data_IF_590197691898
#
_entry.id   IF_590197691898
#
_cell.length_a   1.000
_cell.length_b   1.000
_cell.length_c   1.000
_cell.angle_alpha   90.00
_cell.angle_beta   90.00
_cell.angle_gamma   90.00
#
_symmetry.space_group_name_H-M   'P 1'
#
loop_
_entity.id
_entity.type
_entity.pdbx_description
1 polymer ?
#
# COMPACT_ATOMS: atom_id res chain seq x y z
N UNK A 1 52.62 13.29 -13.50
CA UNK A 1 53.02 13.49 -15.14
C UNK A 1 52.93 12.02 -15.29
N UNK A 2 52.10 12.29 -16.93
CA UNK A 2 50.84 11.96 -17.43
C UNK A 2 50.94 10.30 -18.09
N UNK A 3 49.73 10.01 -17.62
CA UNK A 3 49.42 9.02 -18.76
C UNK A 3 48.18 9.49 -19.14
N UNK A 4 48.27 10.72 -20.71
CA UNK A 4 47.19 11.53 -21.05
C UNK A 4 47.38 10.24 -22.59
N UNK A 5 46.48 9.68 -23.38
CA UNK A 5 45.99 9.68 -24.70
C UNK A 5 45.41 8.75 -24.89
N UNK A 6 43.78 9.10 -25.95
CA UNK A 6 43.42 8.39 -26.79
C UNK A 6 43.21 7.37 -27.18
N UNK A 7 41.28 7.23 -27.45
CA UNK A 7 40.63 7.11 -28.52
C UNK A 7 39.54 7.28 -28.53
N UNK A 8 39.36 8.75 -28.96
CA UNK A 8 38.57 8.71 -30.45
C UNK A 8 37.28 7.74 -30.60
N UNK A 9 36.40 8.53 -30.57
CA UNK A 9 34.99 8.96 -32.00
C UNK A 9 34.61 7.60 -32.25
N UNK A 10 33.31 7.32 -32.96
CA UNK A 10 32.44 7.20 -33.39
C UNK A 10 31.16 7.79 -33.41
N UNK A 11 30.82 9.40 -34.61
CA UNK A 11 29.68 9.91 -34.45
C UNK A 11 28.58 9.36 -35.68
N UNK A 12 27.43 8.74 -35.33
CA UNK A 12 26.04 8.62 -36.54
C UNK A 12 24.69 8.92 -36.02
N UNK A 13 24.45 9.80 -36.88
CA UNK A 13 23.17 10.62 -37.12
C UNK A 13 22.32 9.63 -37.55
N UNK A 14 21.51 9.50 -36.97
CA UNK A 14 19.97 8.85 -38.26
C UNK A 14 18.80 9.73 -37.62
N UNK A 15 18.51 10.75 -38.89
CA UNK A 15 17.55 11.61 -38.80
C UNK A 15 16.27 10.56 -38.93
N UNK A 16 15.52 10.80 -38.06
CA UNK A 16 14.14 9.83 -38.20
C UNK A 16 12.69 10.99 -38.21
N UNK A 17 12.32 10.91 -39.20
CA UNK A 17 11.46 11.35 -40.43
C UNK A 17 10.17 11.61 -39.52
N UNK A 18 9.04 12.34 -39.64
CA UNK A 18 7.98 12.57 -39.10
C UNK A 18 6.86 11.28 -39.13
N UNK A 19 5.55 11.50 -38.12
CA UNK A 19 4.69 11.01 -38.90
C UNK A 19 3.39 12.19 -37.94
N UNK A 20 3.02 13.33 -38.42
CA UNK A 20 1.97 14.31 -37.60
C UNK A 20 0.66 13.70 -37.84
N UNK A 21 0.32 12.76 -36.74
CA UNK A 21 -1.35 12.12 -36.71
C UNK A 21 -2.32 12.99 -36.59
N UNK A 22 -3.13 13.70 -37.92
CA UNK A 22 -4.07 15.25 -37.40
C UNK A 22 -5.30 14.41 -36.92
N UNK A 23 -4.94 14.95 -35.67
CA UNK A 23 -6.29 13.84 -34.58
C UNK A 23 -7.49 15.24 -35.20
N UNK A 24 -8.97 14.79 -35.84
CA UNK A 24 -9.92 15.38 -35.95
C UNK A 24 -10.35 15.96 -34.44
N UNK A 25 -10.08 17.69 -34.43
CA UNK A 25 -11.09 18.17 -33.87
C UNK A 25 -12.52 18.37 -33.97
N UNK A 26 -13.32 17.53 -33.58
CA UNK A 26 -14.58 17.80 -33.78
C UNK A 26 -14.95 18.93 -32.79
N UNK A 27 -15.08 20.56 -33.50
CA UNK A 27 -16.13 21.08 -32.81
C UNK A 27 -17.39 21.12 -32.57
N UNK A 28 -17.98 20.05 -31.56
CA UNK A 28 -19.48 20.72 -31.60
C UNK A 28 -19.95 21.42 -30.69
N UNK A 29 -20.26 22.55 -31.18
CA UNK A 29 -21.24 23.38 -30.71
C UNK A 29 -22.04 23.85 -28.85
N UNK A 30 -21.54 25.19 -28.44
CA UNK A 30 -22.03 25.68 -27.32
C UNK A 30 -23.50 25.27 -27.33
N UNK A 31 -24.26 24.43 -26.91
CA UNK A 31 -25.64 24.67 -26.35
C UNK A 31 -25.81 24.78 -24.97
N UNK A 32 -25.99 25.99 -24.40
CA UNK A 32 -26.34 26.39 -23.02
C UNK A 32 -27.65 25.30 -22.83
N UNK A 33 -27.48 24.41 -21.97
CA UNK A 33 -28.03 23.56 -20.66
C UNK A 33 -26.76 23.00 -20.03
N UNK A 34 -26.70 23.91 -18.50
CA UNK A 34 -25.84 23.49 -17.76
C UNK A 34 -26.86 22.59 -17.12
N UNK A 35 -26.99 20.83 -17.29
CA UNK A 35 -27.06 20.03 -16.30
C UNK A 35 -25.55 19.52 -15.70
N UNK A 36 -25.61 19.79 -14.50
CA UNK A 36 -24.34 19.36 -13.73
C UNK A 36 -24.68 18.00 -13.45
N UNK A 37 -24.15 17.24 -14.48
CA UNK A 37 -23.54 15.64 -13.96
C UNK A 37 -22.68 16.02 -12.98
N UNK A 38 -23.24 15.82 -11.99
CA UNK A 38 -22.16 15.48 -10.71
C UNK A 38 -21.82 14.35 -10.80
N UNK A 39 -21.12 14.10 -11.71
CA UNK A 39 -20.49 12.79 -11.64
C UNK A 39 -19.70 12.54 -9.97
N UNK A 40 -20.60 12.46 -8.93
CA UNK A 40 -20.32 12.29 -7.44
C UNK A 40 -20.13 10.56 -8.05
N UNK A 41 -18.65 10.26 -8.44
CA UNK A 41 -18.43 9.03 -7.78
C UNK A 41 -18.66 8.57 -6.42
N UNK A 42 -19.73 8.01 -6.52
CA UNK A 42 -20.46 7.92 -5.02
C UNK A 42 -19.11 6.58 -4.58
N UNK A 43 -18.58 6.63 -3.88
CA UNK A 43 -17.90 6.25 -2.85
C UNK A 43 -18.70 5.18 -2.21
N UNK A 44 -18.60 4.00 -2.99
CA UNK A 44 -19.44 2.74 -2.66
C UNK A 44 -18.24 2.27 -1.33
N UNK A 45 -19.04 2.49 0.07
CA UNK A 45 -18.60 1.89 1.45
C UNK A 45 -18.52 0.25 0.94
N UNK A 46 -17.28 -0.03 1.38
CA UNK A 46 -17.09 -1.66 1.04
C UNK A 46 -17.23 -1.98 2.44
N UNK A 47 -17.62 -3.14 2.83
CA UNK A 47 -18.59 -3.98 3.74
C UNK A 47 -17.37 -4.81 3.74
N UNK A 48 -16.59 -4.88 4.33
CA UNK A 48 -15.62 -5.66 5.12
C UNK A 48 -15.76 -6.64 6.26
N UNK A 49 -15.31 -7.90 6.42
CA UNK A 49 -15.18 -8.53 7.55
C UNK A 49 -14.16 -10.10 7.29
N UNK A 50 -14.02 -10.72 8.59
CA UNK A 50 -13.50 -12.10 7.82
C UNK A 50 -14.57 -12.87 7.66
N UNK A 51 -14.46 -14.01 7.10
CA UNK A 51 -14.57 -14.82 6.03
C UNK A 51 -15.50 -15.71 7.38
N UNK A 52 -16.54 -16.04 7.58
CA UNK A 52 -17.27 -17.49 8.49
C UNK A 52 -17.75 -18.54 7.86
N UNK A 53 -18.06 -18.95 6.61
CA UNK A 53 -17.65 -19.65 5.86
C UNK A 53 -16.62 -20.05 4.37
N UNK A 54 -16.71 -21.32 3.91
CA UNK A 54 -15.79 -21.35 3.12
C UNK A 54 -15.75 -19.89 1.79
N UNK A 55 -15.14 -19.75 1.71
CA UNK A 55 -15.40 -18.15 0.44
C UNK A 55 -15.55 -18.53 -0.57
N UNK A 56 -16.35 -17.60 -1.12
CA UNK A 56 -16.33 -17.83 -3.09
C UNK A 56 -14.95 -18.30 -3.48
N UNK A 57 -15.00 -19.34 -4.46
CA UNK A 57 -14.20 -19.92 -4.99
C UNK A 57 -13.09 -19.05 -5.89
N UNK A 58 -13.34 -17.53 -6.10
CA UNK A 58 -12.87 -16.84 -7.06
C UNK A 58 -12.04 -15.78 -5.82
N UNK A 59 -10.73 -16.00 -5.91
CA UNK A 59 -10.04 -14.83 -4.91
C UNK A 59 -10.15 -13.61 -5.76
N UNK A 60 -10.61 -12.67 -4.93
CA UNK A 60 -10.45 -11.08 -5.48
C UNK A 60 -8.79 -10.53 -4.98
N UNK A 61 -8.41 -9.30 -5.89
CA UNK A 61 -7.43 -8.43 -5.99
C UNK A 61 -8.02 -7.67 -5.07
N UNK A 62 -6.97 -6.83 -4.02
CA UNK A 62 -6.82 -5.89 -3.44
C UNK A 62 -7.53 -4.18 -4.02
N UNK A 63 -8.75 -3.90 -4.12
CA UNK A 63 -9.21 -2.71 -4.66
C UNK A 63 -9.57 -3.05 -5.82
N UNK A 64 -10.05 -4.39 -6.25
CA UNK A 64 -11.24 -4.83 -7.07
C UNK A 64 -12.73 -4.08 -7.37
N UNK A 65 -12.94 -3.16 -8.29
CA UNK A 65 -13.77 -2.85 -8.63
C UNK A 65 -15.08 -3.61 -8.82
N UNK A 66 -16.12 -2.47 -8.28
CA UNK A 66 -17.76 -3.27 -8.42
C UNK A 66 -17.73 -4.14 -7.40
N UNK A 67 -17.11 -3.82 -6.09
CA UNK A 67 -17.23 -5.25 -4.94
C UNK A 67 -17.58 -3.99 -3.78
N UNK A 68 -19.01 -4.56 -3.24
CA UNK A 68 -19.31 -4.06 -1.72
C UNK A 68 -19.53 -4.53 -0.33
N UNK A 69 -19.28 -6.04 -0.62
CA UNK A 69 -19.55 -6.70 0.36
C UNK A 69 -18.62 -7.95 0.02
N UNK A 70 -16.71 -8.04 1.25
CA UNK A 70 -15.88 -8.89 0.83
C UNK A 70 -15.72 -9.58 2.81
N UNK A 71 -15.35 -10.38 2.56
CA UNK A 71 -14.54 -11.40 3.27
C UNK A 71 -12.99 -11.53 3.34
N UNK A 72 -12.18 -10.88 4.19
CA UNK A 72 -11.13 -11.65 4.28
C UNK A 72 -10.53 -13.06 5.30
N UNK A 73 -9.60 -13.55 4.70
CA UNK A 73 -8.66 -14.63 5.51
C UNK A 73 -7.90 -14.83 5.50
N UNK A 74 -6.74 -15.31 6.61
CA UNK A 74 -5.33 -15.14 6.52
C UNK A 74 -5.21 -16.62 7.46
N UNK A 75 -3.94 -17.31 7.22
CA UNK A 75 -3.18 -18.52 7.65
C UNK A 75 -2.96 -18.18 9.51
N UNK A 76 -3.34 -17.21 9.69
CA UNK A 76 -3.13 -16.61 10.65
C UNK A 76 -4.06 -16.62 12.12
N UNK A 77 -3.87 -17.09 12.99
CA UNK A 77 -5.24 -16.20 13.99
C UNK A 77 -4.82 -14.76 14.25
N UNK A 78 -6.22 -13.87 13.75
CA UNK A 78 -6.00 -12.60 14.02
C UNK A 78 -6.82 -11.96 15.07
N UNK A 79 -5.94 -11.34 15.80
CA UNK A 79 -6.59 -10.58 17.42
C UNK A 79 -7.29 -9.69 17.18
N UNK A 80 -7.12 -8.61 16.12
CA UNK A 80 -7.58 -7.32 16.28
C UNK A 80 -8.50 -7.48 14.87
N UNK A 81 -9.40 -8.02 14.70
CA UNK A 81 -10.22 -8.35 13.44
C UNK A 81 -11.06 -6.79 13.09
N UNK A 82 -11.43 -6.70 14.10
CA UNK A 82 -12.39 -5.62 13.61
C UNK A 82 -11.53 -4.40 13.57
N UNK A 83 -10.55 -3.75 13.88
CA UNK A 83 -9.69 -2.75 13.16
C UNK A 83 -8.97 -3.04 12.06
N UNK A 84 -8.54 -4.67 11.95
CA UNK A 84 -8.42 -4.79 10.59
C UNK A 84 -9.37 -4.89 9.16
N UNK A 85 -10.20 -5.26 9.57
CA UNK A 85 -11.35 -4.98 8.76
C UNK A 85 -12.04 -3.76 8.45
N UNK A 86 -11.81 -2.73 9.71
CA UNK A 86 -12.12 -1.22 9.53
C UNK A 86 -10.91 -0.95 8.53
N UNK A 87 -10.05 -1.01 8.51
CA UNK A 87 -8.97 -0.29 7.71
C UNK A 87 -9.20 -0.78 6.34
N UNK A 88 -9.52 -2.26 6.47
CA UNK A 88 -9.18 -2.34 4.48
C UNK A 88 -10.49 -1.99 4.09
N UNK A 89 -11.86 -1.68 4.86
CA UNK A 89 -12.73 -1.33 4.25
C UNK A 89 -12.70 0.22 4.16
N UNK A 90 -12.13 0.88 4.56
CA UNK A 90 -10.99 2.42 4.29
C UNK A 90 -10.90 2.67 3.38
N UNK A 91 -9.85 1.55 3.01
CA UNK A 91 -9.01 1.46 1.85
C UNK A 91 -9.02 0.91 0.58
N UNK A 92 -10.40 0.58 0.70
CA UNK A 92 -10.65 -0.59 -0.07
C UNK A 92 -10.28 -0.05 -1.72
N UNK A 93 -10.89 1.15 -1.79
CA UNK A 93 -11.23 1.77 -3.23
C UNK A 93 -9.92 2.74 -3.03
N UNK A 94 -9.12 3.30 -1.92
CA UNK A 94 -7.93 4.03 -1.84
C UNK A 94 -6.93 3.58 -2.35
N UNK A 95 -6.55 3.02 -3.48
CA UNK A 95 -5.20 2.65 -4.00
C UNK A 95 -4.31 3.47 -3.83
N UNK A 96 -4.30 4.59 -3.54
CA UNK A 96 -3.32 5.52 -3.08
C UNK A 96 -2.68 5.12 -1.92
N UNK A 97 -1.22 5.97 -1.73
CA UNK A 97 -0.42 5.77 -0.97
C UNK A 97 -0.90 5.94 0.41
N UNK A 98 -0.69 4.89 1.53
CA UNK A 98 -1.01 5.50 2.78
C UNK A 98 -0.05 6.77 3.66
N UNK A 99 0.63 7.61 2.83
CA UNK A 99 1.19 8.52 3.20
C UNK A 99 0.01 9.83 3.84
N UNK A 100 -1.15 9.35 3.71
CA UNK A 100 -1.90 10.19 4.82
C UNK A 100 -2.00 9.87 6.74
N UNK A 101 -1.23 9.26 6.49
CA UNK A 101 -1.27 8.84 7.58
C UNK A 101 0.22 9.26 8.50
N UNK A 102 0.15 9.81 9.67
CA UNK A 102 1.07 10.45 10.32
C UNK A 102 2.55 9.88 10.10
N UNK A 103 3.93 10.80 9.42
CA UNK A 103 4.88 10.18 9.36
C UNK A 103 5.83 10.83 10.47
N UNK A 104 5.65 10.81 11.76
CA UNK A 104 6.34 10.67 12.75
C UNK A 104 6.82 9.41 13.18
N UNK A 105 7.74 9.33 14.07
CA UNK A 105 8.05 7.68 14.69
C UNK A 105 6.54 7.26 15.30
N UNK A 106 6.72 6.10 15.11
CA UNK A 106 5.13 5.25 15.36
C UNK A 106 4.80 5.15 16.44
N UNK A 107 6.28 5.39 17.52
CA UNK A 107 5.86 4.98 19.04
C UNK A 107 5.08 6.57 19.65
N UNK A 108 5.90 7.85 19.00
CA UNK A 108 5.73 8.89 19.15
C UNK A 108 3.79 9.36 19.00
N UNK A 109 3.13 8.39 17.81
CA UNK A 109 1.67 8.45 17.32
C UNK A 109 0.83 7.80 18.17
N UNK A 110 1.86 6.35 18.89
CA UNK A 110 0.75 5.92 19.42
C UNK A 110 0.63 6.38 21.04
N UNK A 111 1.44 7.12 21.15
CA UNK A 111 1.34 7.93 22.94
C UNK A 111 0.26 8.90 22.41
N UNK A 112 0.46 9.39 21.76
CA UNK A 112 -1.31 10.74 21.17
C UNK A 112 -2.16 10.46 20.51
N UNK A 113 -2.19 9.10 19.72
CA UNK A 113 -3.57 8.59 18.91
C UNK A 113 -3.35 6.88 18.95
N UNK A 114 -4.22 6.77 20.17
CA UNK A 114 -4.72 5.32 20.46
C UNK A 114 -5.91 5.56 20.95
N UNK A 115 -6.72 4.52 20.33
CA UNK A 115 -6.60 3.33 19.35
C UNK A 115 -6.42 3.77 17.88
N UNK A 116 -5.45 3.23 17.30
CA UNK A 116 -5.89 3.98 15.44
C UNK A 116 -4.21 3.06 14.73
N UNK A 117 -4.53 3.36 13.81
CA UNK A 117 -3.49 2.62 12.41
C UNK A 117 -2.39 3.56 12.53
N UNK A 118 -1.15 4.01 12.67
CA UNK A 118 -0.16 4.43 12.01
C UNK A 118 1.16 4.26 11.60
N UNK A 119 1.62 4.87 10.51
CA UNK A 119 3.06 4.72 9.44
C UNK A 119 4.31 4.31 10.27
N UNK A 120 4.77 2.96 10.31
CA UNK A 120 5.40 2.48 10.81
C UNK A 120 6.59 2.85 9.64
N UNK A 121 6.83 2.42 8.91
CA UNK A 121 7.51 2.83 8.02
C UNK A 121 7.35 2.61 5.82
N UNK A 122 8.04 3.59 5.38
CA UNK A 122 7.42 3.04 3.92
C UNK A 122 8.68 3.11 3.38
N UNK A 123 9.08 1.96 2.34
CA UNK A 123 9.98 1.22 1.97
C UNK A 123 10.40 1.97 0.61
N UNK A 124 11.97 2.41 0.10
CA UNK A 124 11.81 2.89 -0.70
C UNK A 124 11.78 2.57 -2.06
N UNK A 125 11.64 2.83 -3.60
CA UNK A 125 11.24 2.21 -4.81
C UNK A 125 12.95 1.50 -5.17
N UNK A 126 12.91 0.62 -5.46
CA UNK A 126 13.78 0.07 -6.22
C UNK A 126 12.75 -1.13 -7.26
N UNK A 127 13.04 -0.68 -8.66
CA UNK A 127 12.62 -1.43 -9.54
C UNK A 127 10.70 -1.86 -9.31
N UNK A 128 10.32 -0.53 -9.47
CA UNK A 128 8.59 -0.40 -9.41
C UNK A 128 7.79 -0.95 -8.28
N UNK A 129 8.67 -1.54 -7.19
CA UNK A 129 7.93 -1.98 -6.34
C UNK A 129 7.73 -0.86 -4.86
N UNK A 130 6.36 -0.52 -4.46
CA UNK A 130 6.65 -0.21 -3.15
C UNK A 130 5.81 -0.50 -2.06
N UNK A 131 6.36 -0.16 -1.11
CA UNK A 131 5.84 -1.18 0.13
C UNK A 131 5.71 0.00 1.20
N UNK A 132 4.42 -0.12 1.93
CA UNK A 132 3.92 0.78 3.01
C UNK A 132 3.50 -0.18 4.22
N UNK A 133 4.04 0.23 5.59
CA UNK A 133 3.51 -0.54 6.63
C UNK A 133 3.07 0.35 7.98
N UNK A 134 1.69 -0.18 8.29
CA UNK A 134 0.92 0.02 9.38
C UNK A 134 1.23 -0.47 10.78
N UNK A 135 1.37 -0.19 12.08
CA UNK A 135 1.44 -0.86 13.07
C UNK A 135 0.07 -0.33 13.79
N UNK A 136 -0.56 -1.17 14.33
CA UNK A 136 -1.59 -0.75 14.92
C UNK A 136 -1.40 -0.26 16.90
N UNK A 137 -1.67 0.84 17.10
CA UNK A 137 -1.37 1.73 18.39
C UNK A 137 -2.05 1.17 19.10
N UNK A 138 -2.27 0.05 20.12
CA UNK A 138 -3.32 -0.61 21.20
C UNK A 138 -3.11 -0.21 22.30
N UNK A 139 -2.41 0.64 22.88
CA UNK A 139 -2.12 1.43 23.85
C UNK A 139 -0.91 0.27 25.19
N UNK A 140 -0.31 -0.40 24.06
CA UNK A 140 0.63 -1.01 24.49
C UNK A 140 2.40 -0.30 23.67
N UNK A 141 3.05 -0.38 24.15
CA UNK A 141 4.29 0.41 23.73
C UNK A 141 5.00 -0.64 22.97
N UNK A 142 5.15 -1.91 23.39
CA UNK A 142 5.72 -2.67 23.08
C UNK A 142 5.31 -3.49 21.19
N UNK A 143 6.72 -2.98 20.65
CA UNK A 143 6.58 -3.31 18.61
C UNK A 143 6.86 -4.70 18.66
N UNK A 144 6.83 -5.45 20.04
CA UNK A 144 6.75 -7.28 19.56
C UNK A 144 6.01 -7.56 19.94
N UNK A 145 4.81 -7.07 20.21
CA UNK A 145 3.12 -7.53 20.60
C UNK A 145 2.28 -6.78 19.75
N UNK A 146 2.92 -5.60 19.09
CA UNK A 146 2.10 -5.04 17.93
C UNK A 146 1.37 -5.65 16.61
N UNK A 147 0.30 -5.81 16.05
CA UNK A 147 0.43 -6.13 14.88
C UNK A 147 0.54 -5.13 13.77
N UNK A 148 1.21 -5.34 12.71
CA UNK A 148 1.97 -4.71 11.62
C UNK A 148 1.29 -5.44 10.61
N UNK A 149 0.74 -4.39 9.24
CA UNK A 149 0.25 -4.57 8.25
C UNK A 149 1.00 -4.13 7.03
N UNK A 150 1.36 -4.77 5.96
CA UNK A 150 2.29 -4.44 4.87
C UNK A 150 1.48 -4.35 3.64
N UNK A 151 1.52 -3.34 2.62
CA UNK A 151 0.91 -3.27 2.28
C UNK A 151 2.38 -3.23 0.73
N UNK A 152 2.16 -3.60 -0.39
CA UNK A 152 3.02 -4.50 -1.19
C UNK A 152 2.18 -3.71 -2.40
N UNK A 153 2.62 -3.20 -3.61
CA UNK A 153 2.55 -3.27 -4.94
C UNK A 153 3.91 -3.26 -5.59
N UNK A 154 3.03 -4.20 -6.67
CA UNK A 154 4.49 -4.82 -8.00
C UNK A 154 3.38 -5.09 -9.13
N UNK A 155 3.99 -4.53 -9.70
CA UNK A 155 3.73 -4.99 -11.25
C UNK A 155 2.29 -4.52 -11.59
N UNK A 156 1.34 -3.27 -10.23
CA UNK A 156 -0.24 -2.85 -10.74
C UNK A 156 -1.12 -3.94 -10.05
N UNK A 157 -0.48 -4.79 -9.13
CA UNK A 157 -1.39 -5.80 -8.12
C UNK A 157 -0.57 -5.24 -6.48
N UNK A 158 -1.56 -5.28 -5.97
CA UNK A 158 -1.49 -4.72 -4.33
C UNK A 158 -2.01 -6.19 -3.62
N UNK A 159 -0.70 -6.06 -3.01
CA UNK A 159 -1.08 -7.26 -1.91
C UNK A 159 -1.36 -7.20 0.07
N UNK A 160 -1.41 -7.32 0.44
CA UNK A 160 -1.56 -7.06 1.90
C UNK A 160 -1.36 -8.10 2.95
N UNK A 161 -0.24 -7.81 3.60
CA UNK A 161 -0.04 -9.68 4.62
C UNK A 161 0.43 -8.56 5.80
N UNK A 162 -0.30 -9.47 6.87
CA UNK A 162 -0.32 -8.78 8.46
C UNK A 162 0.71 -10.16 8.87
N UNK A 163 1.16 -9.45 10.40
CA UNK A 163 1.88 -9.85 11.48
C UNK A 163 1.50 -9.56 12.47
N UNK A 164 0.91 -10.44 13.29
CA UNK A 164 0.59 -10.26 14.73
C UNK A 164 1.41 -10.01 15.77
N UNK A 165 2.58 -10.61 15.80
CA UNK A 165 4.20 -10.16 16.89
C UNK A 165 5.17 -11.10 15.68
N UNK A 166 5.98 -10.50 16.55
CA UNK A 166 7.63 -10.65 16.32
C UNK A 166 7.76 -10.44 14.61
N UNK A 167 7.18 -9.12 14.29
CA UNK A 167 7.49 -8.93 13.06
C UNK A 167 9.02 -8.84 12.34
N UNK A 168 9.36 -8.60 12.99
CA UNK A 168 11.01 -7.65 13.03
C UNK A 168 12.22 -8.67 13.48
N UNK A 169 13.12 -8.22 12.92
CA UNK A 169 14.59 -9.03 13.76
C UNK A 169 14.50 -8.17 14.49
N UNK A 170 15.18 -9.05 15.87
CA UNK A 170 15.10 -8.19 17.17
C UNK A 170 17.13 -7.77 16.70
N UNK A 171 17.85 -6.50 16.73
CA UNK A 171 18.76 -6.43 15.90
C UNK A 171 19.58 -7.15 17.18
N UNK A 172 21.33 -7.49 17.01
CA UNK A 172 22.12 -8.32 17.63
C UNK A 172 22.78 -7.36 18.86
N UNK A 173 22.64 -6.18 18.41
CA UNK A 173 23.11 -5.29 19.49
C UNK A 173 22.33 -3.43 19.76
N UNK A 174 21.91 -3.42 20.73
CA UNK A 174 20.96 -2.33 21.10
C UNK A 174 22.30 -0.88 20.89
N UNK A 175 21.70 -0.68 20.04
CA UNK A 175 22.64 1.04 19.58
C UNK A 175 22.20 1.93 20.95
N UNK A 176 22.80 2.19 21.54
CA UNK A 176 22.46 3.25 22.18
C UNK A 176 22.63 4.36 21.36
N UNK A 177 21.40 5.15 21.69
CA UNK A 177 20.93 6.36 21.15
C UNK A 177 20.69 6.27 19.33
N UNK A 178 20.06 5.19 18.64
CA UNK A 178 19.29 4.84 17.48
C UNK A 178 18.11 4.68 17.78
N UNK A 179 17.16 5.57 17.34
CA UNK A 179 15.53 5.33 17.08
C UNK A 179 15.51 3.70 16.21
N UNK A 180 15.56 3.48 17.41
CA UNK A 180 15.46 1.77 16.80
C UNK A 180 14.69 1.15 16.17
N UNK A 181 13.49 1.56 15.57
CA UNK A 181 12.42 1.03 15.39
C UNK A 181 12.05 1.26 13.70
N UNK A 182 12.86 2.43 13.33
CA UNK A 182 12.80 2.60 11.70
C UNK A 182 13.73 1.92 11.10
N UNK A 183 14.56 1.24 11.49
CA UNK A 183 15.54 0.46 11.01
C UNK A 183 15.41 -1.50 10.73
N UNK A 184 14.73 -1.69 11.92
CA UNK A 184 14.42 -2.56 11.22
C UNK A 184 13.85 -4.04 10.52
N UNK A 185 14.52 -4.67 10.31
CA UNK A 185 14.20 -5.71 9.09
C UNK A 185 13.37 -6.54 9.36
N UNK A 186 12.21 -6.70 8.30
CA UNK A 186 10.85 -7.16 8.40
C UNK A 186 11.43 -9.08 8.35
N UNK A 187 11.05 -9.59 9.24
CA UNK A 187 10.78 -10.91 9.49
C UNK A 187 9.76 -11.41 8.53
N UNK A 188 10.17 -11.74 6.94
CA UNK A 188 8.87 -11.88 6.18
C UNK A 188 8.10 -12.89 5.95
N UNK A 189 8.83 -13.63 6.65
CA UNK A 189 7.95 -15.18 7.13
C UNK A 189 6.93 -15.44 8.25
N UNK A 190 7.10 -14.28 9.04
CA UNK A 190 5.80 -13.81 9.87
C UNK A 190 5.01 -13.27 9.09
N UNK A 191 5.08 -12.16 7.91
CA UNK A 191 3.88 -12.02 7.47
C UNK A 191 3.17 -12.20 6.24
N UNK A 192 1.61 -12.51 7.05
CA UNK A 192 0.70 -13.45 6.41
C UNK A 192 0.21 -12.45 5.61
N UNK A 193 0.18 -13.12 3.64
CA UNK A 193 -0.82 -12.61 2.77
C UNK A 193 -2.45 -12.82 3.83
N UNK A 194 -2.93 -11.73 3.09
CA UNK A 194 -4.18 -12.25 3.00
C UNK A 194 -5.30 -12.46 2.03
N UNK A 195 -6.05 -13.21 2.10
CA UNK A 195 -7.06 -13.50 0.87
C UNK A 195 -8.20 -12.86 0.42
N UNK A 196 -8.83 -12.59 -0.41
CA UNK A 196 -10.35 -11.71 -0.30
C UNK A 196 -10.98 -12.08 -1.39
N UNK A 197 -12.05 -12.24 -0.91
CA UNK A 197 -13.54 -12.52 -1.44
C UNK A 197 -14.70 -11.87 -1.71
N UNK A 198 -15.66 -12.26 -2.48
CA UNK A 198 -16.97 -11.77 -2.18
C UNK A 198 -17.61 -12.50 -0.98
N UNK A 199 -18.28 -11.79 -0.33
CA UNK A 199 -19.13 -12.58 0.58
C UNK A 199 -20.69 -12.98 0.38
N UNK A 200 -20.86 -14.54 -0.11
CA UNK A 200 -21.92 -14.80 -0.38
C UNK A 200 -23.92 -14.75 0.41
#
# INVERSE_FOLDING_TARGET
MPFLTRFLLCALSLAGVSSAVAVPVLINVRGDNARDSEDSTLMRNVSVSKCTTSASESPLFFGDQQVTDICWNSSETVQQESELSSLISSEWSNRESWSNYSKNSWASECKTHSPGWVIWSTGAQEDEEQEELLGLCSGTDSVESTMFIKKKEKSGTTTISICNRDCWETPSSPVENSKPWELQTAKDSNFKELKFYRKG
#
